data_IF_572801171605
#
_entry.id   IF_572801171605
#
_cell.length_a   1.000
_cell.length_b   1.000
_cell.length_c   1.000
_cell.angle_alpha   90.00
_cell.angle_beta   90.00
_cell.angle_gamma   90.00
#
_symmetry.space_group_name_H-M   'P 1'
#
loop_
_entity.id
_entity.type
_entity.pdbx_description
1 polymer ?
#
# COMPACT_ATOMS: atom_id res chain seq x y z
N UNK A 1 -21.00 16.67 27.00
CA UNK A 1 -20.81 16.07 25.76
C UNK A 1 -20.21 16.65 24.73
N UNK A 2 -18.77 16.16 24.71
CA UNK A 2 -18.08 16.01 23.30
C UNK A 2 -17.98 14.97 22.72
N UNK A 3 -18.37 15.10 21.57
CA UNK A 3 -18.50 14.35 20.00
C UNK A 3 -16.94 14.04 19.65
N UNK A 4 -16.37 13.21 19.49
CA UNK A 4 -15.46 12.45 19.31
C UNK A 4 -15.44 11.89 18.21
N UNK A 5 -16.89 12.91 17.39
CA UNK A 5 -16.43 12.08 15.54
C UNK A 5 -15.90 13.32 14.63
N UNK A 6 -14.42 13.14 14.63
CA UNK A 6 -13.95 13.77 12.81
C UNK A 6 -12.58 13.26 12.55
N UNK A 7 -11.88 12.89 13.15
CA UNK A 7 -10.52 12.04 12.16
C UNK A 7 -10.49 11.16 11.36
N UNK A 8 -11.36 10.04 12.15
CA UNK A 8 -11.46 8.57 11.43
C UNK A 8 -12.22 8.76 9.87
N UNK A 9 -13.33 9.75 9.55
CA UNK A 9 -13.74 9.62 8.67
C UNK A 9 -12.69 10.41 7.41
N UNK A 10 -11.91 10.66 7.30
CA UNK A 10 -11.13 11.69 6.04
C UNK A 10 -10.42 10.76 5.60
N UNK A 11 -10.03 9.70 5.79
CA UNK A 11 -8.79 8.93 5.00
C UNK A 11 -9.78 7.76 4.16
N UNK A 12 -10.73 7.25 4.68
CA UNK A 12 -11.19 6.27 3.84
C UNK A 12 -12.27 6.84 2.51
N UNK A 13 -12.72 8.24 3.23
CA UNK A 13 -13.07 8.74 2.12
C UNK A 13 -12.19 9.62 1.13
N UNK A 14 -11.22 10.06 1.60
CA UNK A 14 -10.11 10.18 0.52
C UNK A 14 -9.37 9.49 -0.53
N UNK A 15 -9.32 8.10 -0.11
CA UNK A 15 -9.39 7.14 -1.32
C UNK A 15 -10.32 6.56 -1.90
N UNK A 16 -11.13 7.09 -1.29
CA UNK A 16 -12.78 6.54 -2.27
C UNK A 16 -13.37 5.16 -1.88
N UNK A 17 -12.94 4.75 -0.60
CA UNK A 17 -13.08 3.57 -0.17
C UNK A 17 -14.42 3.60 0.94
N UNK A 18 -15.48 2.30 0.28
CA UNK A 18 -16.57 2.39 1.39
C UNK A 18 -16.76 1.32 1.97
N UNK A 19 -17.35 0.98 2.81
CA UNK A 19 -17.66 -0.38 4.01
C UNK A 19 -17.03 -0.93 3.80
N UNK A 20 -17.50 -1.83 3.17
CA UNK A 20 -17.27 -3.20 3.13
C UNK A 20 -15.80 -3.54 2.36
N UNK A 21 -15.01 -2.28 1.55
CA UNK A 21 -13.88 -2.68 1.28
C UNK A 21 -12.49 -2.20 2.18
N UNK A 22 -13.12 -1.53 2.96
CA UNK A 22 -12.14 -1.05 4.63
C UNK A 22 -12.05 -2.04 5.71
N UNK A 23 -13.25 -3.04 5.27
CA UNK A 23 -13.21 -3.93 6.18
C UNK A 23 -12.68 -5.10 5.69
N UNK A 24 -12.97 -5.90 4.37
CA UNK A 24 -12.21 -6.83 3.89
C UNK A 24 -10.42 -6.16 4.42
N UNK A 25 -10.18 -5.17 3.92
CA UNK A 25 -8.75 -4.61 3.57
C UNK A 25 -8.27 -5.32 5.33
N UNK A 26 -9.16 -4.81 6.33
CA UNK A 26 -8.47 -4.69 7.88
C UNK A 26 -8.48 -6.30 8.01
N UNK A 27 -9.31 -6.73 7.51
CA UNK A 27 -10.01 -8.56 7.84
C UNK A 27 -8.16 -9.28 7.63
N UNK A 28 -8.18 -8.80 6.42
CA UNK A 28 -6.66 -9.57 5.98
C UNK A 28 -5.51 -9.01 6.23
N UNK A 29 -5.38 -8.37 7.05
CA UNK A 29 -4.61 -7.74 7.73
C UNK A 29 -4.05 -8.39 9.25
N UNK A 30 -5.69 -8.82 9.70
CA UNK A 30 -5.90 -9.35 11.18
C UNK A 30 -5.55 -7.95 11.97
N UNK A 31 -6.31 -7.01 11.65
CA UNK A 31 -6.28 -5.40 12.42
C UNK A 31 -7.76 -5.29 12.51
N UNK A 32 -8.25 -5.26 13.89
CA UNK A 32 -10.01 -5.49 13.89
C UNK A 32 -10.30 -4.23 13.82
N UNK A 33 -9.71 -3.29 13.75
CA UNK A 33 -9.98 -1.68 13.78
C UNK A 33 -9.09 -0.73 13.26
N UNK A 34 -9.36 0.28 12.56
CA UNK A 34 -7.78 1.28 12.52
C UNK A 34 -8.29 2.31 13.66
N UNK A 35 -7.68 3.03 14.25
CA UNK A 35 -7.37 4.07 15.56
C UNK A 35 -6.88 4.95 14.61
N UNK A 36 -6.67 6.58 15.40
CA UNK A 36 -6.65 7.83 14.39
C UNK A 36 -4.87 7.42 14.92
N UNK A 37 -4.38 7.47 15.99
CA UNK A 37 -2.52 6.92 16.05
C UNK A 37 -2.74 6.05 14.60
N UNK A 38 -3.27 4.93 14.14
CA UNK A 38 -2.44 3.92 13.32
C UNK A 38 -2.05 4.73 11.44
N UNK A 39 -2.73 5.97 11.30
CA UNK A 39 -2.73 6.86 10.03
C UNK A 39 -1.70 7.37 10.12
N UNK A 40 -0.28 7.28 10.10
CA UNK A 40 1.00 7.71 10.22
C UNK A 40 1.05 8.96 9.00
N UNK A 41 0.48 8.49 6.97
CA UNK A 41 0.61 9.46 6.52
C UNK A 41 -0.46 9.31 5.30
N UNK A 42 -0.99 10.64 5.23
CA UNK A 42 -1.88 10.75 4.18
C UNK A 42 -1.94 11.71 2.90
N UNK A 43 -1.79 11.75 2.42
CA UNK A 43 -0.94 12.81 1.01
C UNK A 43 -1.73 14.02 1.09
N UNK A 44 -2.76 14.07 1.29
CA UNK A 44 -3.65 15.07 0.82
C UNK A 44 -3.31 16.16 2.49
N UNK A 45 -3.11 15.70 3.38
CA UNK A 45 -2.38 16.27 4.60
C UNK A 45 -1.18 16.55 5.23
N UNK A 46 0.03 15.59 4.09
CA UNK A 46 1.56 15.85 4.57
C UNK A 46 2.20 15.79 3.71
N UNK A 47 2.17 15.78 2.14
CA UNK A 47 2.39 16.45 0.59
C UNK A 47 2.64 14.85 0.23
N UNK A 48 2.70 14.70 -0.85
CA UNK A 48 3.51 13.64 -1.53
C UNK A 48 5.27 13.57 -1.98
N UNK A 49 5.85 14.30 -1.38
CA UNK A 49 6.96 14.27 -1.73
C UNK A 49 7.57 13.19 -0.95
N UNK A 50 8.93 12.34 -1.18
CA UNK A 50 9.84 11.34 -1.04
C UNK A 50 10.36 11.62 0.76
N UNK A 51 10.63 12.85 0.70
CA UNK A 51 11.32 13.26 2.40
C UNK A 51 9.79 12.51 3.13
N UNK A 52 8.84 12.70 3.06
CA UNK A 52 8.28 11.82 4.20
C UNK A 52 8.65 10.49 4.40
N UNK A 53 9.79 9.47 3.94
CA UNK A 53 9.86 8.29 4.10
C UNK A 53 10.99 8.19 4.60
N UNK A 54 11.62 9.31 5.08
CA UNK A 54 12.35 9.98 5.74
C UNK A 54 12.30 10.44 7.36
N UNK A 55 10.96 10.22 7.34
CA UNK A 55 9.76 10.59 8.79
C UNK A 55 10.17 9.57 9.39
N UNK A 56 10.30 10.61 11.01
CA UNK A 56 10.53 9.16 12.21
C UNK A 56 9.30 8.60 12.70
N UNK A 57 8.38 9.27 11.78
CA UNK A 57 6.99 8.60 12.02
C UNK A 57 6.53 7.19 11.41
N UNK A 58 7.17 6.95 10.73
CA UNK A 58 8.16 5.77 9.86
C UNK A 58 8.34 4.45 11.18
N UNK A 59 7.58 3.68 11.38
CA UNK A 59 7.86 2.88 12.40
C UNK A 59 7.90 1.52 11.54
N UNK A 60 9.42 1.20 11.29
CA UNK A 60 9.97 0.26 10.22
C UNK A 60 9.47 -1.41 11.00
N UNK A 61 9.06 -1.66 12.24
CA UNK A 61 9.63 -2.59 12.66
C UNK A 61 8.03 -3.06 13.13
N UNK A 62 6.60 -2.21 12.43
CA UNK A 62 5.61 -2.57 12.14
C UNK A 62 4.92 -3.35 11.81
N UNK A 63 3.79 -3.92 11.40
CA UNK A 63 2.53 -4.11 10.30
C UNK A 63 2.06 -2.77 9.33
N UNK A 64 2.87 -2.40 8.29
CA UNK A 64 2.61 -1.58 7.65
C UNK A 64 1.54 -2.26 6.63
N UNK A 65 0.60 -0.67 6.33
CA UNK A 65 -0.71 -1.04 4.96
C UNK A 65 -0.38 0.44 4.30
N UNK A 66 -0.09 0.06 2.74
CA UNK A 66 0.00 0.96 2.05
C UNK A 66 -0.98 1.19 0.45
N UNK A 67 -1.91 1.95 1.21
CA UNK A 67 -3.23 2.52 0.02
C UNK A 67 -2.62 3.63 -0.98
N UNK A 68 -3.18 3.40 -2.21
CA UNK A 68 -2.86 4.17 -3.34
C UNK A 68 -4.16 3.99 -3.95
N UNK A 69 -4.68 5.51 -4.99
CA UNK A 69 -5.30 6.09 -5.52
C UNK A 69 -4.73 6.77 -6.67
N UNK A 70 -5.29 5.81 -7.92
CA UNK A 70 -4.89 6.60 -9.00
C UNK A 70 -5.90 6.41 -9.73
N UNK A 71 -6.65 7.32 -10.08
CA UNK A 71 -7.65 7.89 -11.21
C UNK A 71 -8.91 7.78 -9.75
N UNK A 72 -9.94 6.17 -10.21
CA UNK A 72 -10.76 5.48 -10.17
C UNK A 72 -9.92 3.65 -9.59
N UNK A 73 -8.69 3.78 -9.76
CA UNK A 73 -8.30 2.69 -9.54
C UNK A 73 -7.64 2.60 -7.63
N UNK A 74 -7.97 1.66 -6.76
CA UNK A 74 -7.43 1.80 -5.77
C UNK A 74 -7.00 0.17 -5.28
N UNK A 75 -5.34 0.70 -4.90
CA UNK A 75 -5.21 -0.91 -4.41
C UNK A 75 -3.54 -0.45 -3.95
N UNK A 76 -2.89 -1.48 -3.69
CA UNK A 76 -1.52 -1.09 -2.83
C UNK A 76 -0.82 -2.59 -2.09
N UNK A 77 -0.35 -2.58 -1.20
CA UNK A 77 0.28 -3.74 -0.52
C UNK A 77 0.28 -3.59 0.98
N UNK A 78 0.22 -4.85 1.53
CA UNK A 78 0.79 -5.02 3.36
C UNK A 78 2.08 -5.88 3.36
N UNK A 79 2.19 -5.32 4.47
CA UNK A 79 3.69 -6.43 4.74
C UNK A 79 3.46 -6.37 6.58
N UNK A 80 3.29 -7.32 7.19
CA UNK A 80 3.45 -7.58 8.63
C UNK A 80 5.17 -6.87 8.93
N UNK A 81 6.20 -6.79 8.35
CA UNK A 81 7.62 -6.22 8.53
C UNK A 81 8.22 -5.54 7.47
N UNK A 82 8.06 -4.00 6.83
CA UNK A 82 8.81 -3.62 5.97
C UNK A 82 9.74 -3.91 6.30
N UNK A 83 11.03 -3.76 5.39
CA UNK A 83 12.33 -3.41 4.72
C UNK A 83 12.90 -2.57 4.85
N UNK A 84 13.82 -2.14 4.91
CA UNK A 84 14.62 -0.87 4.44
C UNK A 84 16.11 -1.10 4.01
N UNK A 85 16.09 -0.48 3.08
CA UNK A 85 17.40 -0.52 1.88
C UNK A 85 18.71 -0.44 2.32
N UNK A 86 18.81 -1.55 3.39
CA UNK A 86 20.77 -1.53 3.34
C UNK A 86 20.98 -2.67 4.19
N UNK A 87 20.30 -3.47 4.52
CA UNK A 87 19.98 -4.88 5.37
C UNK A 87 18.82 -5.61 4.76
N UNK A 88 18.80 -6.38 4.24
CA UNK A 88 18.33 -7.92 3.74
C UNK A 88 17.58 -8.45 5.16
N UNK A 89 16.38 -7.71 5.69
CA UNK A 89 15.95 -8.53 6.83
C UNK A 89 14.07 -8.46 6.23
N UNK A 90 13.44 -9.37 6.42
CA UNK A 90 11.91 -10.00 6.23
C UNK A 90 11.34 -10.36 5.52
N UNK A 91 11.83 -11.52 5.38
CA UNK A 91 10.88 -12.63 4.15
C UNK A 91 10.15 -12.85 4.78
N UNK A 92 9.00 -12.80 4.38
CA UNK A 92 7.39 -12.79 4.81
C UNK A 92 6.60 -13.70 4.15
N UNK A 93 6.06 -14.38 4.36
CA UNK A 93 4.60 -15.38 3.47
C UNK A 93 3.43 -14.57 3.64
N UNK A 94 3.28 -13.43 4.33
CA UNK A 94 2.11 -12.69 5.01
C UNK A 94 2.02 -11.34 4.11
N UNK A 95 3.04 -11.01 3.58
CA UNK A 95 3.13 -9.73 2.58
C UNK A 95 2.43 -9.82 1.70
N UNK A 96 1.35 -8.70 1.51
CA UNK A 96 0.49 -8.90 0.46
C UNK A 96 0.40 -7.75 -0.86
N UNK A 97 -0.06 -7.91 -2.16
CA UNK A 97 -0.46 -6.65 -2.88
C UNK A 97 -2.30 -7.01 -2.96
N UNK A 98 -2.83 -5.99 -3.17
CA UNK A 98 -4.31 -5.96 -3.18
C UNK A 98 -4.70 -5.09 -4.27
N UNK A 99 -6.03 -5.20 -4.43
CA UNK A 99 -6.89 -3.84 -5.46
C UNK A 99 -8.65 -3.96 -4.86
N UNK A 100 -9.00 -3.11 -4.40
CA UNK A 100 -9.93 -2.52 -3.80
C UNK A 100 -11.41 -2.22 -5.13
N UNK A 101 -10.48 -1.50 -6.33
CA UNK A 101 -11.25 -1.06 -7.68
C UNK A 101 -10.29 -0.92 -8.37
N UNK A 102 -10.86 -0.90 -9.96
CA UNK A 102 -12.06 -1.49 -10.71
C UNK A 102 -12.56 -2.99 -10.36
N UNK A 103 -13.75 -3.32 -9.83
CA UNK A 103 -14.32 -4.66 -10.23
C UNK A 103 -14.07 -5.35 -8.51
N UNK A 104 -13.94 -6.67 -8.59
CA UNK A 104 -14.14 -7.21 -7.23
C UNK A 104 -12.81 -6.87 -6.33
N UNK A 105 -13.04 -7.11 -5.17
CA UNK A 105 -12.26 -6.86 -4.11
C UNK A 105 -10.91 -8.39 -4.29
N UNK A 106 -10.60 -7.95 -4.37
CA UNK A 106 -8.56 -8.85 -4.76
C UNK A 106 -7.73 -8.65 -4.40
N UNK A 107 -7.20 -9.86 -3.23
CA UNK A 107 -6.28 -10.40 -2.58
C UNK A 107 -5.09 -11.03 -3.84
N UNK A 108 -4.01 -10.64 -3.79
CA UNK A 108 -3.18 -10.89 -5.12
C UNK A 108 -2.34 -11.98 -4.25
N UNK A 109 -2.31 -13.92 -4.98
CA UNK A 109 -1.68 -14.70 -4.21
C UNK A 109 -0.26 -14.70 -4.93
N UNK A 110 0.51 -15.44 -3.81
CA UNK A 110 2.06 -15.20 -4.45
C UNK A 110 2.20 -16.13 -5.39
N UNK A 111 3.80 -16.12 -6.02
CA UNK A 111 4.17 -17.09 -7.29
C UNK A 111 5.29 -18.15 -6.36
N UNK A 112 6.07 -17.40 -5.27
CA UNK A 112 6.96 -18.23 -4.19
C UNK A 112 6.68 -17.61 -3.28
N UNK A 113 7.38 -18.51 -2.12
CA UNK A 113 6.83 -18.30 -0.98
C UNK A 113 8.47 -17.84 -0.34
N UNK A 114 8.38 -17.01 0.70
CA UNK A 114 9.55 -15.76 0.74
C UNK A 114 10.03 -15.28 -0.25
N UNK A 115 9.72 -13.26 0.23
CA UNK A 115 10.21 -12.47 -0.83
C UNK A 115 9.96 -11.15 0.33
N UNK A 116 10.64 -9.94 -0.11
CA UNK A 116 10.87 -9.14 0.67
C UNK A 116 9.97 -8.27 0.26
N UNK A 117 8.34 -8.10 1.63
CA UNK A 117 7.21 -7.97 1.77
C UNK A 117 6.84 -6.47 1.27
N UNK A 118 7.51 -5.57 1.63
CA UNK A 118 7.38 -4.01 1.23
C UNK A 118 8.61 -3.49 1.84
N UNK A 119 9.53 -3.03 0.72
CA UNK A 119 10.69 -2.30 1.05
C UNK A 119 10.57 -0.42 0.86
N UNK A 120 10.79 0.21 1.64
CA UNK A 120 10.90 1.50 1.51
C UNK A 120 12.48 2.38 1.43
N UNK A 121 12.26 2.71 0.53
CA UNK A 121 13.94 3.53 0.00
C UNK A 121 13.82 5.10 0.33
N UNK A 122 14.36 5.43 1.32
CA UNK A 122 14.15 6.65 2.07
C UNK A 122 14.52 7.60 0.97
N UNK A 123 14.02 9.13 0.83
CA UNK A 123 14.22 9.70 -0.26
C UNK A 123 13.72 9.74 -1.56
N UNK A 124 12.53 7.85 -2.19
CA UNK A 124 12.71 7.77 -2.84
C UNK A 124 11.54 7.01 -3.26
N UNK A 125 11.12 5.77 -2.92
CA UNK A 125 10.13 5.26 -3.18
C UNK A 125 9.48 4.10 -2.23
N UNK A 126 8.27 3.29 -2.31
CA UNK A 126 8.30 2.31 -1.63
C UNK A 126 8.02 1.48 -3.04
N UNK A 127 8.21 -0.40 -3.34
CA UNK A 127 8.41 -1.04 -3.37
C UNK A 127 7.95 -2.49 -2.78
N UNK A 128 6.93 -3.07 -3.64
CA UNK A 128 5.98 -4.44 -3.08
C UNK A 128 6.53 -5.54 -4.05
N UNK A 129 7.15 -7.07 -3.69
CA UNK A 129 7.50 -7.53 -4.48
C UNK A 129 9.28 -7.59 -4.28
N UNK A 130 9.89 -8.27 -5.18
CA UNK A 130 11.16 -8.43 -5.38
C UNK A 130 12.32 -7.73 -6.53
N UNK A 131 13.41 -6.99 -6.10
CA UNK A 131 14.13 -6.73 -7.13
C UNK A 131 13.95 -6.26 -8.65
N UNK A 132 12.65 -5.39 -8.85
CA UNK A 132 12.20 -4.79 -9.72
C UNK A 132 10.90 -4.83 -9.54
N UNK A 133 10.03 -5.69 -8.47
CA UNK A 133 8.70 -5.13 -8.30
C UNK A 133 7.20 -4.94 -8.60
N UNK A 134 6.62 -5.96 -8.62
CA UNK A 134 5.07 -6.09 -8.75
C UNK A 134 4.44 -4.51 -8.85
N UNK A 135 4.60 -3.93 -7.81
CA UNK A 135 4.28 -2.10 -7.39
C UNK A 135 5.43 -1.74 -7.35
N UNK A 136 5.98 -0.03 -8.15
CA UNK A 136 7.10 0.66 -7.04
C UNK A 136 6.20 2.33 -7.34
N UNK A 137 6.27 2.83 -6.18
CA UNK A 137 5.35 3.98 -6.36
C UNK A 137 6.79 4.95 -6.12
N UNK A 138 7.38 5.47 -7.31
CA UNK A 138 8.21 6.54 -6.81
C UNK A 138 7.92 7.94 -7.10
N UNK A 139 8.31 8.06 -5.49
CA UNK A 139 7.73 9.52 -4.97
C UNK A 139 8.47 10.75 -4.91
N UNK A 140 9.56 10.52 -5.69
CA UNK A 140 10.78 11.18 -6.13
C UNK A 140 10.28 11.81 -7.37
N UNK A 141 9.99 11.07 -8.14
CA UNK A 141 9.61 10.91 -9.58
C UNK A 141 8.35 10.26 -10.05
N UNK A 142 7.23 10.82 -10.00
CA UNK A 142 5.94 10.23 -9.67
C UNK A 142 5.53 9.75 -11.05
N UNK A 143 5.81 10.08 -12.11
CA UNK A 143 5.75 9.49 -13.65
C UNK A 143 6.52 7.91 -13.48
N UNK A 144 7.51 7.91 -12.59
CA UNK A 144 8.54 6.75 -12.55
C UNK A 144 7.96 5.41 -11.68
N UNK A 145 6.22 5.74 -11.18
CA UNK A 145 5.78 4.76 -10.93
C UNK A 145 5.65 3.51 -11.56
N UNK A 146 5.24 2.23 -11.33
CA UNK A 146 5.37 1.37 -12.40
C UNK A 146 3.94 -0.01 -11.65
N UNK A 147 3.39 -0.89 -12.35
CA UNK A 147 2.89 -1.52 -11.70
C UNK A 147 2.69 -2.78 -12.84
N UNK A 148 3.35 -3.97 -12.60
CA UNK A 148 3.40 -5.18 -13.08
C UNK A 148 2.97 -6.28 -12.95
N UNK A 149 2.36 -6.99 -12.66
CA UNK A 149 2.20 -8.51 -12.15
C UNK A 149 2.71 -9.30 -12.91
N UNK A 150 3.19 -10.68 -11.94
CA UNK A 150 3.47 -11.80 -12.49
C UNK A 150 5.27 -11.86 -12.29
N UNK A 151 6.00 -11.31 -11.16
CA UNK A 151 7.09 -11.18 -10.50
C UNK A 151 7.38 -12.15 -9.04
N UNK A 152 6.58 -11.51 -8.30
CA UNK A 152 6.01 -11.91 -6.96
C UNK A 152 4.96 -12.15 -6.67
N UNK A 153 3.63 -11.71 -7.22
CA UNK A 153 2.23 -11.94 -7.29
C UNK A 153 1.69 -12.61 -8.08
N UNK A 154 0.89 -12.94 -8.38
CA UNK A 154 0.12 -13.72 -9.35
C UNK A 154 -0.85 -12.84 -9.97
N UNK A 155 -1.32 -12.83 -11.22
CA UNK A 155 -1.79 -11.96 -12.13
C UNK A 155 -3.49 -12.88 -11.80
N UNK A 156 -4.69 -11.98 -11.62
CA UNK A 156 -5.94 -12.84 -11.53
C UNK A 156 -6.09 -13.49 -13.28
N UNK A 157 -6.56 -14.47 -13.24
CA UNK A 157 -6.55 -14.84 -14.26
C UNK A 157 -7.77 -14.61 -15.28
N UNK A 158 -7.45 -14.17 -16.76
CA UNK A 158 -8.45 -13.16 -17.66
C UNK A 158 -8.14 -11.87 -17.53
N UNK A 159 -7.29 -11.74 -16.32
CA UNK A 159 -6.78 -10.19 -16.49
C UNK A 159 -5.24 -9.69 -16.87
N UNK A 160 -4.91 -8.50 -17.21
CA UNK A 160 -3.86 -8.46 -18.24
C UNK A 160 -2.77 -7.44 -16.68
N UNK A 161 -1.75 -7.99 -16.70
CA UNK A 161 -0.53 -7.85 -15.56
C UNK A 161 -0.22 -6.66 -15.46
N UNK A 162 -0.34 -5.88 -16.56
CA UNK A 162 -0.06 -4.38 -16.92
C UNK A 162 -0.74 -3.25 -16.78
N UNK A 163 -1.93 -3.38 -16.52
CA UNK A 163 -2.79 -2.79 -16.05
C UNK A 163 -3.79 -3.12 -14.80
N UNK A 164 -3.34 -4.14 -14.35
CA UNK A 164 -4.69 -4.59 -13.36
C UNK A 164 -4.88 -3.81 -12.14
N UNK A 165 -4.12 -3.23 -11.85
CA UNK A 165 -3.66 -2.12 -10.47
C UNK A 165 -4.04 -0.65 -10.85
N UNK A 166 -3.26 -0.58 -12.04
CA UNK A 166 -3.40 1.18 -12.26
C UNK A 166 -3.52 1.83 -13.49
N UNK A 167 -4.47 1.00 -13.71
CA UNK A 167 -4.67 1.08 -15.61
C UNK A 167 -3.76 0.96 -16.29
N UNK A 168 -2.48 1.47 -15.82
CA UNK A 168 -1.78 0.86 -16.95
C UNK A 168 -0.36 0.57 -16.39
N UNK A 169 0.92 0.78 -16.96
CA UNK A 169 1.95 0.13 -16.66
C UNK A 169 3.20 1.28 -15.60
N UNK A 170 2.67 2.26 -16.30
CA UNK A 170 3.55 3.15 -15.79
C UNK A 170 3.03 4.53 -16.32
N UNK A 171 3.70 5.82 -15.62
CA UNK A 171 2.65 6.93 -16.28
C UNK A 171 1.72 7.52 -16.15
N UNK A 172 1.40 7.02 -14.64
CA UNK A 172 0.08 7.07 -13.68
C UNK A 172 0.43 8.28 -12.76
N UNK A 173 -0.51 8.79 -12.55
CA UNK A 173 -0.01 10.37 -11.33
C UNK A 173 -1.11 9.37 -10.30
N UNK A 174 -0.51 9.63 -8.92
CA UNK A 174 -0.80 9.12 -7.55
C UNK A 174 -1.76 9.96 -7.02
N UNK A 175 -3.71 9.96 -6.71
CA UNK A 175 -4.25 11.06 -7.05
C UNK A 175 -4.58 11.53 -4.95
N UNK A 176 -4.11 10.09 -4.70
CA UNK A 176 -3.71 9.93 -3.35
C UNK A 176 -3.01 8.60 -2.97
N UNK A 177 -2.52 8.52 -1.27
CA UNK A 177 -1.90 7.75 -1.14
C UNK A 177 -2.14 7.80 0.55
N UNK A 178 -1.90 6.61 1.51
CA UNK A 178 -1.96 6.13 2.83
C UNK A 178 -1.21 5.41 3.16
N UNK A 179 -0.39 5.56 4.39
CA UNK A 179 0.71 4.87 5.07
C UNK A 179 0.45 5.00 6.54
N UNK A 180 0.25 3.60 6.85
CA UNK A 180 -0.60 3.42 7.77
C UNK A 180 0.50 2.06 8.74
N UNK A 181 0.88 2.25 10.08
CA UNK A 181 1.14 1.70 10.82
C UNK A 181 0.12 0.55 11.78
N UNK A 182 -0.33 -0.41 11.52
CA UNK A 182 -1.13 -1.34 12.68
C UNK A 182 -0.10 -1.89 13.81
N UNK A 183 -0.97 -1.32 14.49
CA UNK A 183 -0.56 -1.49 16.39
C UNK A 183 -1.16 -2.66 17.03
N UNK A 184 -2.04 -3.23 16.43
CA UNK A 184 -2.64 -4.81 17.17
C UNK A 184 -3.16 -5.61 15.78
N UNK A 185 -2.09 -6.38 15.90
CA UNK A 185 -2.72 -7.91 15.12
C UNK A 185 -3.05 -8.44 16.38
#
# INVERSE_FOLDING_TARGET
>A
MRRATSRHFSFSQRLGLNEEQLSTLLEWTGCKRLTVGMTTFLASRDGFESELLKSPRLTLNAPLLVIVRVEDHVFGCFSPKPAVRRRSVGLTNDSFLFRLKPGPITKLSKLHQEHPGVEIVPDQCIACGERGADLLLDLKVPLRSRSLLGGTYRCPSGQNPRTFLAGSFTGWTISEFAILHLKEL
#
